data_IF_547465355973
#
_entry.id   IF_547465355973
#
_cell.length_a   1.000
_cell.length_b   1.000
_cell.length_c   1.000
_cell.angle_alpha   90.00
_cell.angle_beta   90.00
_cell.angle_gamma   90.00
#
_symmetry.space_group_name_H-M   'P 1'
#
loop_
_entity.id
_entity.type
_entity.pdbx_description
1 polymer ?
#
# COMPACT_ATOMS: atom_id res chain seq x y z
N UNK A 1 -19.91 -12.58 6.23
CA UNK A 1 -19.15 -13.44 5.51
C UNK A 1 -18.68 -12.55 4.72
N UNK A 2 -17.19 -12.33 4.43
CA UNK A 2 -16.75 -10.80 3.80
C UNK A 2 -16.92 -11.58 2.43
N UNK A 3 -16.92 -10.81 1.13
CA UNK A 3 -16.95 -11.17 -0.61
C UNK A 3 -15.70 -10.30 -1.02
N UNK A 4 -14.97 -10.87 -1.71
CA UNK A 4 -14.05 -9.99 -2.46
C UNK A 4 -13.83 -10.22 -3.52
N UNK A 5 -14.05 -9.47 -4.82
CA UNK A 5 -13.95 -9.47 -6.42
C UNK A 5 -12.28 -8.54 -6.77
N UNK A 6 -11.88 -8.76 -7.89
CA UNK A 6 -10.99 -8.50 -8.43
C UNK A 6 -11.22 -8.21 -10.09
N UNK A 7 -10.70 -7.81 -10.65
CA UNK A 7 -9.97 -7.45 -12.12
C UNK A 7 -9.17 -7.20 -12.35
N UNK A 8 -8.49 -7.80 -13.75
CA UNK A 8 -7.43 -7.51 -14.62
C UNK A 8 -7.27 -7.33 -15.96
N UNK A 9 -7.43 -6.39 -16.23
CA UNK A 9 -7.59 -5.94 -17.73
C UNK A 9 -6.28 -5.61 -18.54
N UNK A 10 -6.19 -6.45 -19.45
CA UNK A 10 -4.73 -6.32 -20.36
C UNK A 10 -5.06 -5.24 -21.72
N UNK A 11 -4.29 -4.44 -21.77
CA UNK A 11 -4.27 -3.20 -22.59
C UNK A 11 -5.23 -1.81 -22.23
N UNK A 12 -6.09 -1.84 -22.91
CA UNK A 12 -6.91 -0.87 -22.12
C UNK A 12 -7.60 -0.52 -20.24
N UNK A 13 -7.87 0.08 -19.87
CA UNK A 13 -8.26 0.00 -18.52
C UNK A 13 -9.83 0.19 -18.62
N UNK A 14 -10.42 0.83 -19.39
CA UNK A 14 -12.04 0.34 -19.72
C UNK A 14 -12.64 1.55 -18.63
N UNK A 15 -13.74 1.01 -18.29
CA UNK A 15 -14.52 1.08 -16.70
C UNK A 15 -14.05 0.31 -15.91
N UNK A 16 -13.02 0.40 -15.35
CA UNK A 16 -12.65 -0.54 -14.24
C UNK A 16 -13.45 0.17 -12.85
N UNK A 17 -13.60 1.10 -12.65
CA UNK A 17 -14.32 1.59 -11.51
C UNK A 17 -15.57 0.94 -11.58
N UNK A 18 -16.74 1.29 -12.59
CA UNK A 18 -17.87 0.59 -12.80
C UNK A 18 -17.99 -0.98 -12.93
N UNK A 19 -17.27 -1.62 -13.16
CA UNK A 19 -16.95 -2.80 -13.23
C UNK A 19 -16.99 -3.44 -11.43
N UNK A 20 -15.99 -2.86 -10.82
CA UNK A 20 -15.82 -3.69 -9.94
C UNK A 20 -16.51 -3.41 -8.95
N UNK A 21 -17.32 -1.82 -9.09
CA UNK A 21 -18.80 -1.45 -8.35
C UNK A 21 -19.80 -2.35 -8.33
N UNK A 22 -19.88 -2.67 -9.69
CA UNK A 22 -21.05 -3.52 -9.83
C UNK A 22 -20.45 -5.36 -9.28
N UNK A 23 -19.03 -5.72 -9.35
CA UNK A 23 -19.02 -6.78 -8.80
C UNK A 23 -19.29 -6.44 -7.50
N UNK A 24 -18.96 -5.63 -6.56
CA UNK A 24 -18.96 -5.77 -5.17
C UNK A 24 -20.41 -5.49 -5.02
N UNK A 25 -21.32 -4.73 -5.33
CA UNK A 25 -22.50 -5.13 -5.23
C UNK A 25 -23.26 -6.31 -5.46
N UNK A 26 -22.94 -6.93 -6.14
CA UNK A 26 -23.65 -8.65 -6.82
C UNK A 26 -22.98 -9.48 -5.31
N UNK A 27 -22.19 -8.89 -4.49
CA UNK A 27 -22.07 -9.57 -2.95
C UNK A 27 -21.96 -8.96 -1.93
N UNK A 28 -23.14 -7.98 -2.19
CA UNK A 28 -23.71 -6.81 -0.78
C UNK A 28 -24.27 -8.29 0.38
N UNK A 29 -24.95 -9.13 -0.40
CA UNK A 29 -25.83 -10.08 0.98
C UNK A 29 -24.65 -10.65 1.84
N UNK A 30 -23.18 -10.62 1.01
CA UNK A 30 -22.66 -11.30 2.09
C UNK A 30 -21.91 -11.07 2.97
N UNK A 31 -22.38 -9.32 3.16
CA UNK A 31 -21.82 -8.44 4.20
C UNK A 31 -22.01 -7.33 3.71
N UNK A 32 -23.31 -6.41 4.21
CA UNK A 32 -23.59 -5.18 3.76
C UNK A 32 -21.99 -3.97 4.85
N UNK A 33 -21.22 -4.18 5.77
CA UNK A 33 -21.47 -2.68 6.73
C UNK A 33 -19.76 -2.29 6.18
N UNK A 34 -19.26 -2.59 5.31
CA UNK A 34 -18.42 -1.79 4.50
C UNK A 34 -17.98 -2.10 2.98
N UNK A 35 -17.55 -1.43 2.28
CA UNK A 35 -16.96 -1.52 1.17
C UNK A 35 -16.03 -0.90 0.64
N UNK A 36 -14.98 -1.48 -0.13
CA UNK A 36 -13.48 -0.58 -0.68
C UNK A 36 -12.59 -1.40 -1.95
N UNK A 37 -12.34 -0.82 -2.82
CA UNK A 37 -11.53 -1.03 -3.61
C UNK A 37 -10.56 0.02 -4.23
N UNK A 38 -9.09 -0.54 -4.54
CA UNK A 38 -8.06 0.51 -4.93
C UNK A 38 -8.12 0.15 -6.64
N UNK A 39 -8.01 1.74 -6.70
CA UNK A 39 -7.95 1.82 -8.61
C UNK A 39 -6.26 2.62 -8.54
N UNK A 40 -5.59 1.10 -9.65
CA UNK A 40 -3.83 1.57 -10.09
C UNK A 40 -4.42 2.53 -11.12
N UNK A 41 -3.24 3.56 -11.10
CA UNK A 41 -3.21 4.31 -12.55
C UNK A 41 -2.25 3.67 -13.29
N UNK A 42 -2.46 4.54 -14.28
CA UNK A 42 -1.51 4.08 -15.58
C UNK A 42 -0.16 3.30 -15.09
N UNK A 43 0.57 2.41 -15.38
CA UNK A 43 2.00 2.28 -14.71
C UNK A 43 2.82 2.62 -15.92
N UNK A 44 3.62 3.12 -15.01
CA UNK A 44 5.06 3.74 -15.54
C UNK A 44 6.03 2.34 -15.63
N UNK A 45 6.84 2.85 -16.22
CA UNK A 45 7.88 1.01 -16.36
C UNK A 45 8.72 1.35 -15.55
N UNK A 46 8.71 0.25 -14.87
CA UNK A 46 10.11 0.02 -13.91
C UNK A 46 9.52 0.84 -12.54
N UNK A 47 8.44 1.44 -12.48
CA UNK A 47 7.71 2.46 -11.52
C UNK A 47 6.69 1.18 -10.51
N UNK A 48 7.14 1.69 -9.25
CA UNK A 48 6.14 1.18 -8.21
C UNK A 48 5.83 1.74 -7.17
N UNK A 49 4.10 1.27 -6.70
CA UNK A 49 3.47 2.18 -5.43
C UNK A 49 3.60 0.96 -4.42
N UNK A 50 3.92 1.43 -3.04
CA UNK A 50 4.17 0.87 -2.20
C UNK A 50 3.22 1.68 -1.24
N UNK A 51 2.24 0.88 -0.32
CA UNK A 51 1.44 1.67 0.34
C UNK A 51 1.87 1.13 1.68
N UNK A 52 2.29 1.67 2.98
CA UNK A 52 2.80 0.90 4.59
C UNK A 52 2.46 1.59 5.22
N UNK A 53 1.70 0.95 6.60
CA UNK A 53 1.56 1.51 7.84
C UNK A 53 2.76 0.77 8.76
N UNK A 54 3.18 1.63 9.67
CA UNK A 54 4.20 1.38 10.61
C UNK A 54 3.31 1.80 12.08
N UNK A 55 2.32 1.90 12.12
CA UNK A 55 1.35 1.70 13.74
C UNK A 55 -0.04 2.06 12.89
N UNK A 56 -0.81 1.66 13.95
CA UNK A 56 -2.14 1.55 14.32
C UNK A 56 -2.71 2.54 14.18
N UNK A 57 -4.00 3.25 14.34
CA UNK A 57 -4.62 4.32 14.41
C UNK A 57 -4.44 4.26 16.36
N UNK A 58 -4.96 3.00 17.07
CA UNK A 58 -5.28 2.91 18.44
C UNK A 58 -3.68 3.55 18.90
N UNK A 59 -2.07 2.83 18.07
CA UNK A 59 -1.12 3.23 18.95
C UNK A 59 -1.01 4.57 19.34
N UNK A 60 -1.61 5.31 18.73
CA UNK A 60 -1.64 6.89 18.53
C UNK A 60 -2.02 7.39 19.88
N UNK A 61 -2.79 6.79 20.58
CA UNK A 61 -3.43 6.67 22.02
C UNK A 61 -2.54 6.60 23.36
N UNK A 62 -1.39 5.86 23.03
CA UNK A 62 -0.64 4.91 23.86
C UNK A 62 0.80 5.85 24.17
N UNK A 63 0.51 6.62 24.12
CA UNK A 63 2.15 8.23 25.08
C UNK A 63 2.76 8.62 24.13
N UNK A 64 3.43 9.66 24.37
CA UNK A 64 4.58 10.50 23.77
C UNK A 64 5.72 9.39 22.48
N UNK A 65 5.98 8.25 23.17
CA UNK A 65 6.55 7.27 22.19
C UNK A 65 6.48 7.02 21.36
N UNK A 66 5.48 7.20 20.72
CA UNK A 66 4.95 6.22 19.51
C UNK A 66 4.86 7.00 18.22
N UNK A 67 5.58 8.28 18.80
CA UNK A 67 5.17 8.98 17.44
C UNK A 67 6.87 8.96 17.26
N UNK A 68 7.97 8.96 18.19
CA UNK A 68 9.36 8.51 18.11
C UNK A 68 9.23 7.01 17.22
N UNK A 69 8.53 6.01 17.79
CA UNK A 69 8.74 5.00 17.06
C UNK A 69 8.15 5.09 15.34
N UNK A 70 7.23 5.50 15.46
CA UNK A 70 6.73 5.80 13.70
C UNK A 70 7.69 6.71 12.97
N UNK A 71 8.57 7.54 13.43
CA UNK A 71 9.64 8.09 12.96
C UNK A 71 10.64 7.07 12.40
N UNK A 72 11.83 6.53 13.51
CA UNK A 72 12.18 5.30 13.14
C UNK A 72 11.93 4.24 12.45
N UNK A 73 10.73 3.61 12.49
CA UNK A 73 10.33 2.70 11.98
C UNK A 73 10.15 3.08 10.44
N UNK A 74 9.79 4.14 10.27
CA UNK A 74 9.70 4.84 8.31
C UNK A 74 10.75 4.89 8.08
N UNK A 75 12.20 5.27 9.21
CA UNK A 75 13.39 5.53 8.38
C UNK A 75 14.28 4.26 8.34
N UNK A 76 14.08 3.40 8.63
CA UNK A 76 14.31 1.70 9.00
C UNK A 76 13.78 1.59 7.17
N UNK A 77 12.56 1.56 7.10
CA UNK A 77 12.39 1.55 5.31
C UNK A 77 12.39 2.03 4.98
N UNK A 78 12.88 3.81 4.44
CA UNK A 78 13.90 4.16 3.96
C UNK A 78 15.19 3.96 3.56
N UNK A 79 15.90 3.12 4.60
CA UNK A 79 17.19 2.85 4.69
C UNK A 79 16.92 1.08 3.52
N UNK A 80 16.08 0.44 4.10
CA UNK A 80 16.16 -0.89 3.20
C UNK A 80 15.78 -0.68 1.97
N UNK A 81 14.53 0.63 1.56
CA UNK A 81 15.01 0.84 0.45
C UNK A 81 16.26 0.83 -0.38
N UNK A 82 16.51 2.17 0.23
CA UNK A 82 17.99 2.37 -0.73
C UNK A 82 18.98 1.38 -0.61
N UNK A 83 19.53 0.44 0.51
CA UNK A 83 20.18 -0.84 0.49
C UNK A 83 19.92 -1.75 -0.57
N UNK A 84 18.84 -1.59 -0.76
CA UNK A 84 18.35 -2.68 -1.92
C UNK A 84 18.35 -1.94 -3.15
N UNK A 85 19.03 -0.48 -3.47
CA UNK A 85 19.12 0.26 -4.80
C UNK A 85 17.82 0.54 -5.44
N UNK A 86 16.64 0.56 -4.76
CA UNK A 86 15.44 1.20 -4.49
C UNK A 86 15.92 2.81 -4.70
N UNK A 87 15.26 3.57 -5.99
CA UNK A 87 15.04 4.63 -6.37
C UNK A 87 13.77 5.67 -6.11
N UNK A 88 13.92 5.82 -5.26
CA UNK A 88 12.47 6.75 -4.40
C UNK A 88 12.20 7.70 -5.54
N UNK A 89 11.25 7.88 -5.75
CA UNK A 89 10.49 9.40 -6.93
C UNK A 89 9.60 9.94 -5.85
N UNK A 90 9.00 9.57 -5.22
CA UNK A 90 7.88 10.26 -4.05
C UNK A 90 7.71 9.90 -2.93
N UNK A 91 7.40 10.47 -1.79
CA UNK A 91 7.38 9.96 -0.32
C UNK A 91 6.29 11.08 -0.16
N UNK A 92 4.71 10.39 0.21
CA UNK A 92 3.89 10.93 0.60
C UNK A 92 3.27 10.41 2.32
N UNK A 93 2.92 11.08 2.77
CA UNK A 93 2.09 11.12 4.17
C UNK A 93 1.06 10.96 4.26
N UNK A 94 0.10 9.99 4.36
CA UNK A 94 -1.36 9.97 3.73
C UNK A 94 -1.92 9.90 5.19
N UNK A 95 -1.18 9.35 6.21
CA UNK A 95 -1.75 9.66 7.63
C UNK A 95 -0.21 10.05 8.11
N UNK A 96 -0.71 10.25 9.67
CA UNK A 96 0.79 10.41 10.51
C UNK A 96 1.30 8.85 10.41
N UNK A 97 0.58 7.64 10.35
CA UNK A 97 1.40 6.46 10.80
C UNK A 97 1.22 5.67 9.48
N UNK A 98 1.18 6.43 8.07
CA UNK A 98 0.42 5.60 6.77
C UNK A 98 1.40 6.30 5.94
N UNK A 99 2.16 5.66 5.21
CA UNK A 99 2.81 6.67 4.20
C UNK A 99 2.50 5.91 2.53
N UNK A 100 2.68 6.58 1.41
CA UNK A 100 2.78 6.00 -0.01
C UNK A 100 3.69 6.90 -0.72
N UNK A 101 4.56 5.55 -0.94
CA UNK A 101 5.98 5.84 -1.65
C UNK A 101 5.56 5.24 -3.34
N UNK A 102 6.84 6.11 -4.08
CA UNK A 102 6.98 5.90 -5.50
C UNK A 102 7.81 5.59 -5.56
N UNK A 103 8.55 4.51 -6.63
CA UNK A 103 9.79 4.50 -6.36
C UNK A 103 10.04 3.43 -7.84
N UNK A 104 11.48 3.17 -8.37
CA UNK A 104 11.88 2.52 -9.28
C UNK A 104 13.16 1.31 -8.44
N UNK A 105 12.22 0.51 -9.37
CA UNK A 105 13.65 -0.62 -9.05
C UNK A 105 14.12 -1.71 -9.95
N UNK A 106 15.14 -2.16 -10.20
CA UNK A 106 15.55 -3.56 -10.74
C UNK A 106 15.84 -4.28 -10.55
N UNK A 107 14.97 -5.82 -10.77
CA UNK A 107 15.98 -7.04 -10.31
C UNK A 107 14.72 -7.20 -9.15
N UNK A 108 14.99 -7.92 -8.37
CA UNK A 108 14.35 -8.86 -7.56
C UNK A 108 13.10 -8.13 -6.28
N UNK A 109 12.11 -7.98 -7.00
CA UNK A 109 10.96 -7.29 -6.13
C UNK A 109 10.79 -7.90 -4.72
N UNK A 110 10.78 -9.49 -4.87
CA UNK A 110 10.16 -10.40 -4.41
C UNK A 110 11.18 -10.30 -2.78
N UNK A 111 12.65 -9.94 -3.05
CA UNK A 111 13.36 -9.97 -2.04
C UNK A 111 13.93 -8.31 -1.21
N UNK A 112 12.91 -7.69 -2.22
CA UNK A 112 12.29 -6.67 -1.69
C UNK A 112 11.56 -6.53 -0.74
N UNK A 113 10.14 -6.86 -1.62
CA UNK A 113 8.90 -7.07 -0.30
C UNK A 113 9.39 -7.44 0.91
N UNK A 114 9.85 -8.97 0.62
CA UNK A 114 10.38 -9.82 1.75
C UNK A 114 11.62 -8.86 3.13
N UNK A 115 12.28 -8.27 2.76
CA UNK A 115 12.86 -7.18 2.94
C UNK A 115 12.59 -6.18 4.40
N UNK A 116 11.47 -5.53 3.40
CA UNK A 116 10.77 -4.07 3.73
C UNK A 116 9.80 -4.65 4.73
N UNK A 117 9.05 -6.16 4.60
CA UNK A 117 7.86 -6.62 5.45
C UNK A 117 8.43 -6.86 6.79
N UNK A 118 9.98 -7.27 7.29
CA UNK A 118 10.58 -7.50 7.98
C UNK A 118 10.70 -6.37 8.90
N UNK A 119 10.63 -5.33 8.78
CA UNK A 119 10.29 -4.34 9.63
C UNK A 119 9.29 -4.34 10.93
N UNK A 120 9.28 -4.10 11.56
CA UNK A 120 8.16 -4.61 12.72
C UNK A 120 7.19 -3.06 13.08
N UNK A 121 5.89 -3.42 12.46
CA UNK A 121 5.24 -2.76 12.61
C UNK A 121 3.81 -3.15 13.65
#
# INVERSE_FOLDING_TARGET
>A
MCGIAGIIRRGSPGNIGGEMTSMLQSLKHRGPDSTGFAVYGIPEENQFVMRFKVAEQEDLNSGFDIHQLIIDRRAVVDSRLEEMGAEIISQDTVTEYAFRYTFRKEGDLRRLADYIEDVDG
#
